data_IF_172112471851
#
_entry.id   IF_172112471851
#
_cell.length_a   1.000
_cell.length_b   1.000
_cell.length_c   1.000
_cell.angle_alpha   90.00
_cell.angle_beta   90.00
_cell.angle_gamma   90.00
#
_symmetry.space_group_name_H-M   'P 1'
#
loop_
_entity.id
_entity.type
_entity.pdbx_description
1 polymer ?
#
# COMPACT_ATOMS: atom_id res chain seq x y z
N UNK A 1 4.50 13.06 18.76
CA UNK A 1 5.42 11.65 18.22
C UNK A 1 5.04 10.99 17.14
N UNK A 2 5.67 11.88 16.02
CA UNK A 2 6.28 11.08 15.00
C UNK A 2 6.70 9.45 14.89
N UNK A 3 5.90 8.78 14.87
CA UNK A 3 6.11 7.00 14.84
C UNK A 3 6.07 6.44 13.14
N UNK A 4 7.33 6.60 12.93
CA UNK A 4 7.45 6.26 11.14
C UNK A 4 8.48 5.21 11.03
N UNK A 5 8.54 4.16 9.71
CA UNK A 5 9.01 3.46 9.61
C UNK A 5 10.86 4.08 8.85
N UNK A 6 11.63 3.53 8.84
CA UNK A 6 12.84 3.48 7.89
C UNK A 6 12.27 4.32 6.91
N UNK A 7 13.05 4.68 6.01
CA UNK A 7 13.02 5.61 4.83
C UNK A 7 13.96 4.91 3.47
N UNK A 8 14.06 3.70 3.98
CA UNK A 8 15.13 2.77 3.21
C UNK A 8 14.11 1.47 2.96
N UNK A 9 14.02 1.66 1.28
CA UNK A 9 12.97 0.77 0.69
C UNK A 9 13.30 -0.96 0.68
N UNK A 10 12.76 -1.89 1.28
CA UNK A 10 13.44 -3.18 0.59
C UNK A 10 13.11 -3.80 -0.88
N UNK A 11 14.07 -4.31 -1.12
CA UNK A 11 13.89 -4.85 -2.64
C UNK A 11 12.93 -5.07 -2.70
N UNK A 12 12.07 -5.21 -3.91
CA UNK A 12 10.56 -5.64 -4.65
C UNK A 12 10.18 -6.98 -4.43
N UNK A 13 8.91 -6.89 -3.59
CA UNK A 13 8.53 -8.80 -3.15
C UNK A 13 8.51 -9.62 -4.85
N UNK A 14 9.04 -10.86 -5.04
CA UNK A 14 8.73 -11.51 -5.81
C UNK A 14 7.29 -12.27 -5.97
N UNK A 15 6.59 -12.71 -6.09
CA UNK A 15 5.30 -13.97 -5.82
C UNK A 15 5.94 -15.33 -6.14
N UNK A 16 5.23 -15.67 -4.84
CA UNK A 16 5.70 -17.03 -4.55
C UNK A 16 4.75 -18.17 -4.82
N UNK A 17 4.98 -18.89 -6.21
CA UNK A 17 4.05 -19.86 -6.64
C UNK A 17 3.66 -20.48 -5.78
N UNK A 18 2.58 -21.70 -5.77
CA UNK A 18 1.89 -22.93 -4.76
C UNK A 18 1.46 -22.08 -3.36
N UNK A 19 1.78 -20.92 -2.77
CA UNK A 19 1.01 -20.54 -1.54
C UNK A 19 -0.21 -20.39 -1.29
N UNK A 20 -1.15 -20.80 -0.84
CA UNK A 20 -2.68 -20.07 -0.69
C UNK A 20 -2.99 -18.74 -0.34
N UNK A 21 -3.32 -17.99 -1.18
CA UNK A 21 -3.79 -16.37 -0.20
C UNK A 21 -5.18 -16.20 0.08
N UNK A 22 -5.24 -14.88 0.16
CA UNK A 22 -6.69 -14.97 0.86
C UNK A 22 -7.42 -14.52 -0.77
N UNK A 23 -8.42 -14.47 -0.64
CA UNK A 23 -10.04 -14.44 -2.17
C UNK A 23 -9.54 -12.74 -2.10
N UNK A 24 -9.78 -12.13 -3.23
CA UNK A 24 -9.85 -10.81 -3.41
C UNK A 24 -11.13 -10.28 -2.54
N UNK A 25 -10.75 -9.17 -2.45
CA UNK A 25 -12.07 -8.49 -1.52
C UNK A 25 -13.11 -7.28 -2.58
N UNK A 26 -12.54 -7.08 -3.90
CA UNK A 26 -13.08 -6.31 -4.83
C UNK A 26 -12.84 -4.74 -4.15
N UNK A 27 -12.58 -4.60 -5.42
CA UNK A 27 -12.86 -2.90 -5.13
C UNK A 27 -13.61 -1.83 -5.05
N UNK A 28 -14.50 -1.78 -4.12
CA UNK A 28 -16.08 -1.10 -3.41
C UNK A 28 -15.59 0.41 -3.36
N UNK A 29 -14.61 0.84 -2.77
CA UNK A 29 -14.48 2.24 -2.07
C UNK A 29 -14.79 3.21 -3.31
N UNK A 30 -15.74 4.67 -2.84
CA UNK A 30 -15.60 5.59 -3.69
C UNK A 30 -14.30 6.16 -3.62
N UNK A 31 -14.21 7.64 -4.61
CA UNK A 31 -13.15 7.97 -4.62
C UNK A 31 -12.57 8.80 -3.05
N UNK A 32 -13.83 9.11 -2.64
CA UNK A 32 -13.45 9.36 -0.96
C UNK A 32 -12.82 8.58 -0.15
N UNK A 33 -13.16 7.72 -0.01
CA UNK A 33 -12.43 6.75 1.28
C UNK A 33 -11.61 5.81 0.44
N UNK A 34 -10.93 6.08 -1.22
CA UNK A 34 -10.25 5.37 -1.54
C UNK A 34 -8.75 6.08 -1.13
N UNK A 35 -8.49 7.50 -1.02
CA UNK A 35 -8.26 8.32 -0.74
C UNK A 35 -7.80 7.90 0.29
N UNK A 36 -9.02 8.15 1.64
CA UNK A 36 -8.38 8.11 2.95
C UNK A 36 -8.27 6.55 3.35
N UNK A 37 -8.25 5.18 2.00
CA UNK A 37 -7.25 4.26 2.97
C UNK A 37 -5.86 4.50 2.29
N UNK A 38 -5.55 5.29 1.24
CA UNK A 38 -4.10 5.01 0.67
C UNK A 38 -3.55 6.42 1.88
N UNK A 39 -3.90 7.43 2.53
CA UNK A 39 -3.63 8.10 3.77
C UNK A 39 -3.36 7.17 4.80
N UNK A 40 -4.36 6.35 4.90
CA UNK A 40 -3.78 5.06 6.12
C UNK A 40 -2.67 4.51 6.16
N UNK A 41 -2.35 4.33 5.10
CA UNK A 41 -1.48 3.38 4.62
C UNK A 41 -0.03 3.98 4.44
N UNK A 42 0.06 5.39 4.24
CA UNK A 42 1.12 6.19 3.67
C UNK A 42 1.64 6.61 5.33
N UNK A 43 0.62 6.92 6.40
CA UNK A 43 0.71 7.39 7.54
C UNK A 43 1.82 6.76 8.03
N UNK A 44 2.58 5.69 7.93
CA UNK A 44 3.52 4.95 8.84
C UNK A 44 5.12 5.32 8.08
N UNK A 45 4.79 6.17 6.88
CA UNK A 45 5.87 6.04 6.21
C UNK A 45 6.28 7.58 6.11
N UNK A 46 7.62 7.49 5.86
CA UNK A 46 8.53 9.12 5.69
C UNK A 46 7.69 9.71 4.19
N UNK A 47 7.42 10.94 4.47
CA UNK A 47 7.15 11.82 3.06
C UNK A 47 7.88 11.65 1.90
N UNK A 48 9.00 10.99 2.11
CA UNK A 48 10.14 11.36 0.72
C UNK A 48 9.69 9.72 0.37
N UNK A 49 9.02 8.81 0.46
CA UNK A 49 8.58 7.98 0.20
C UNK A 49 6.95 7.73 -0.43
N UNK A 50 6.38 8.39 -0.33
CA UNK A 50 5.14 8.66 -0.71
C UNK A 50 4.44 8.79 -1.97
N UNK A 51 5.64 9.67 -3.15
CA UNK A 51 5.78 9.80 -4.89
C UNK A 51 5.58 7.91 -4.80
N UNK A 52 6.99 7.33 -4.98
CA UNK A 52 7.18 5.68 -5.15
C UNK A 52 6.10 5.07 -4.47
N UNK A 53 5.41 4.84 -3.02
CA UNK A 53 4.45 3.96 -2.33
C UNK A 53 2.80 4.39 -2.67
N UNK A 54 2.51 5.29 -3.06
CA UNK A 54 1.47 5.69 -3.30
C UNK A 54 0.66 5.19 -4.71
N UNK A 55 1.39 5.09 -6.09
CA UNK A 55 0.73 4.16 -6.69
C UNK A 55 1.09 3.10 -6.87
N UNK A 56 1.58 2.20 -5.85
CA UNK A 56 1.60 1.18 -5.58
C UNK A 56 0.49 0.64 -4.61
N UNK A 57 0.47 1.44 -3.81
CA UNK A 57 -1.04 0.60 -2.68
C UNK A 57 -2.14 1.08 -3.72
N UNK A 58 -2.10 2.14 -4.69
CA UNK A 58 -3.19 2.00 -5.34
C UNK A 58 -3.42 1.15 -6.46
N UNK A 59 -2.71 0.33 -6.90
CA UNK A 59 -2.74 -1.00 -7.69
C UNK A 59 -3.01 -2.15 -6.69
N UNK A 60 -2.42 -2.17 -5.67
CA UNK A 60 -3.14 -3.37 -4.43
C UNK A 60 -4.77 -3.32 -3.90
N UNK A 61 -5.10 -2.17 -4.10
CA UNK A 61 -6.35 -1.56 -3.85
C UNK A 61 -6.98 -2.40 -4.78
N UNK A 62 -6.69 -2.46 -6.29
CA UNK A 62 -7.66 -2.75 -7.70
C UNK A 62 -7.33 -4.27 -7.61
N UNK A 63 -6.48 -5.13 -7.14
CA UNK A 63 -6.00 -6.41 -7.43
C UNK A 63 -6.10 -7.46 -5.93
#
# INVERSE_FOLDING_TARGET
MEITLSNTLPPYPTFVEGIRRAPDRGFTLSPVQTATALKNALRYLPKELHETLAPEFMEELRT
#
